data_IF_507256353339
#
_entry.id   IF_507256353339
#
_cell.length_a   1.000
_cell.length_b   1.000
_cell.length_c   1.000
_cell.angle_alpha   90.00
_cell.angle_beta   90.00
_cell.angle_gamma   90.00
#
_symmetry.space_group_name_H-M   'P 1'
#
loop_
_entity.id
_entity.type
_entity.pdbx_description
1 polymer ?
#
# COMPACT_ATOMS: atom_id res chain seq x y z
N UNK A 1 -7.08 14.49 -14.17
CA UNK A 1 -7.96 13.34 -13.61
C UNK A 1 -7.22 12.72 -12.18
N UNK A 2 -7.76 12.20 -11.16
CA UNK A 2 -7.87 11.60 -10.09
C UNK A 2 -8.10 10.02 -9.95
N UNK A 3 -7.14 9.75 -9.47
CA UNK A 3 -7.62 8.15 -9.33
C UNK A 3 -6.90 7.49 -7.71
N UNK A 4 -7.73 6.62 -7.50
CA UNK A 4 -7.80 6.18 -6.46
C UNK A 4 -7.52 4.73 -6.78
N UNK A 5 -6.11 3.85 -6.20
CA UNK A 5 -5.55 2.99 -6.59
C UNK A 5 -5.59 2.21 -5.08
N UNK A 6 -6.77 1.03 -5.37
CA UNK A 6 -7.17 -0.03 -3.95
C UNK A 6 -6.51 -1.10 -4.19
N UNK A 7 -5.44 -1.74 -3.33
CA UNK A 7 -4.49 -2.27 -3.19
C UNK A 7 -4.89 -3.75 -2.01
N UNK A 8 -5.71 -4.34 -1.76
CA UNK A 8 -5.67 -5.36 -0.75
C UNK A 8 -4.37 -6.29 -0.56
N UNK A 9 -4.02 -6.65 0.40
CA UNK A 9 -2.42 -7.28 0.04
C UNK A 9 -2.49 -8.14 1.63
N UNK A 10 -1.56 -9.58 1.67
CA UNK A 10 -1.23 -9.80 2.87
C UNK A 10 -0.33 -10.54 2.52
N UNK A 11 0.83 -10.59 3.39
CA UNK A 11 2.62 -10.66 3.09
C UNK A 11 2.95 -10.69 2.00
N UNK A 12 3.19 -9.17 2.05
CA UNK A 12 3.61 -8.95 0.41
C UNK A 12 5.48 -8.11 1.05
N UNK A 13 5.89 -8.29 1.72
CA UNK A 13 6.50 -7.26 2.60
C UNK A 13 7.51 -7.05 1.21
N UNK A 14 8.06 -8.10 0.46
CA UNK A 14 8.90 -8.34 -1.17
C UNK A 14 8.43 -7.47 -2.17
N UNK A 15 7.29 -8.16 -2.41
CA UNK A 15 6.65 -6.98 -3.61
C UNK A 15 6.21 -5.76 -3.45
N UNK A 16 5.92 -5.07 -2.27
CA UNK A 16 5.16 -3.72 -1.85
C UNK A 16 6.06 -2.99 -2.72
N UNK A 17 7.47 -2.40 -2.66
CA UNK A 17 8.45 -1.09 -3.18
C UNK A 17 7.98 -1.73 -4.14
N UNK A 18 8.60 -2.96 -5.27
CA UNK A 18 8.11 -2.72 -6.71
C UNK A 18 6.64 -2.31 -7.10
N UNK A 19 6.07 -2.71 -6.90
CA UNK A 19 4.74 -2.24 -7.14
C UNK A 19 4.38 -0.82 -6.69
N UNK A 20 4.77 -0.01 -5.83
CA UNK A 20 4.51 1.16 -5.65
C UNK A 20 5.54 2.51 -6.85
N UNK A 21 6.89 1.37 -6.73
CA UNK A 21 7.44 2.36 -7.58
C UNK A 21 7.12 2.29 -8.98
N UNK A 22 6.74 0.98 -9.35
CA UNK A 22 5.92 0.81 -11.15
C UNK A 22 4.75 1.73 -11.01
N UNK A 23 3.46 1.77 -10.00
CA UNK A 23 2.54 2.93 -9.81
C UNK A 23 2.50 3.80 -9.84
N UNK A 24 4.08 4.14 -8.92
CA UNK A 24 4.31 6.25 -9.18
C UNK A 24 4.95 6.39 -10.58
N UNK A 25 5.69 5.29 -11.76
CA UNK A 25 6.09 6.16 -12.43
C UNK A 25 5.07 5.44 -13.68
N UNK A 26 4.39 4.97 -13.53
CA UNK A 26 3.18 4.99 -14.62
C UNK A 26 2.02 6.04 -14.21
N UNK A 27 2.21 6.82 -13.19
CA UNK A 27 1.21 7.73 -12.56
C UNK A 27 1.54 9.11 -13.22
N UNK A 28 2.89 9.43 -13.43
CA UNK A 28 4.14 10.45 -13.55
C UNK A 28 3.65 9.84 -15.28
N UNK A 29 4.45 9.27 -15.72
CA UNK A 29 4.31 9.40 -17.18
C UNK A 29 3.18 9.94 -17.73
N UNK A 30 2.26 9.40 -16.92
CA UNK A 30 0.77 10.13 -17.51
C UNK A 30 0.50 11.12 -16.87
N UNK A 31 1.19 11.75 -16.08
CA UNK A 31 0.47 12.95 -15.47
C UNK A 31 -0.56 12.82 -14.69
N UNK A 32 -0.91 11.48 -13.97
CA UNK A 32 -2.59 11.62 -13.48
C UNK A 32 -1.86 11.79 -12.01
N UNK A 33 -3.00 13.18 -11.20
CA UNK A 33 -3.08 12.71 -9.97
C UNK A 33 -3.71 11.42 -8.94
N UNK A 34 -2.97 10.97 -8.21
CA UNK A 34 -3.47 9.31 -7.69
C UNK A 34 -3.44 9.38 -6.44
N UNK A 35 -4.07 8.63 -5.57
CA UNK A 35 -3.51 8.28 -4.41
C UNK A 35 -3.22 6.25 -4.47
N UNK A 36 -2.47 6.15 -3.44
CA UNK A 36 -2.59 4.81 -3.65
C UNK A 36 -2.83 4.63 -2.03
N UNK A 37 -3.99 3.51 -1.76
CA UNK A 37 -4.42 2.79 -0.40
C UNK A 37 -3.92 1.59 -0.40
N UNK A 38 -2.96 0.83 0.08
CA UNK A 38 -3.01 -0.24 0.39
C UNK A 38 -3.69 -0.81 2.05
N UNK A 39 -4.19 -2.09 1.43
CA UNK A 39 -5.16 -2.57 2.46
C UNK A 39 -4.22 -3.65 2.96
N UNK A 40 -3.62 -3.75 4.11
CA UNK A 40 -3.39 -4.68 4.91
C UNK A 40 -4.38 -5.75 5.71
N UNK A 41 -4.68 -7.19 5.16
CA UNK A 41 -5.48 -7.48 5.77
C UNK A 41 -4.71 -9.19 6.99
N UNK A 42 -3.91 -8.19 7.65
CA UNK A 42 -3.50 -8.84 8.62
C UNK A 42 -2.24 -9.51 8.19
N UNK A 43 -1.51 -9.42 7.63
CA UNK A 43 0.13 -9.93 7.49
C UNK A 43 0.73 -10.38 8.76
N UNK A 44 1.32 -10.86 8.60
CA UNK A 44 2.02 -11.39 10.07
C UNK A 44 3.63 -10.86 9.49
N UNK A 45 4.24 -10.44 8.35
CA UNK A 45 5.47 -10.16 8.06
C UNK A 45 5.44 -8.93 8.33
N UNK A 46 6.48 -8.32 7.53
CA UNK A 46 6.92 -6.79 7.55
C UNK A 46 6.05 -5.88 6.88
N UNK A 47 5.09 -6.22 5.86
CA UNK A 47 4.34 -5.33 4.93
C UNK A 47 3.75 -4.50 5.28
N UNK A 48 3.40 -4.58 6.75
CA UNK A 48 2.61 -2.84 7.16
C UNK A 48 3.54 -2.23 7.92
N UNK A 49 4.88 -3.28 8.30
CA UNK A 49 6.00 -1.66 8.27
C UNK A 49 6.62 -1.57 6.88
N UNK A 50 6.74 -1.57 5.76
CA UNK A 50 7.01 -1.49 4.28
C UNK A 50 5.76 -0.08 4.03
N UNK A 51 4.76 -0.47 4.19
CA UNK A 51 3.25 0.56 4.05
C UNK A 51 3.89 1.85 4.85
N UNK A 52 4.10 1.67 5.91
CA UNK A 52 4.52 2.81 6.78
C UNK A 52 5.60 3.59 6.49
N UNK A 53 6.73 3.08 5.38
CA UNK A 53 7.31 3.77 5.21
C UNK A 53 7.11 4.07 3.72
N UNK A 54 6.83 3.58 3.13
CA UNK A 54 6.58 4.09 2.01
C UNK A 54 5.16 5.45 2.29
N UNK A 55 4.41 5.28 3.01
CA UNK A 55 3.65 6.72 3.47
C UNK A 55 4.17 7.64 3.94
N UNK A 56 5.72 7.44 4.63
CA UNK A 56 6.05 8.38 4.95
C UNK A 56 7.18 9.11 4.15
N UNK A 57 7.23 8.80 2.86
CA UNK A 57 7.92 8.79 1.53
C UNK A 57 6.90 9.82 0.91
N UNK A 58 6.00 8.72 0.30
CA UNK A 58 5.15 9.30 -0.78
C UNK A 58 3.68 9.70 0.04
N UNK A 59 3.31 11.08 0.01
CA UNK A 59 2.35 11.96 0.63
C UNK A 59 0.84 11.17 0.19
N UNK A 60 1.16 11.04 -1.72
CA UNK A 60 0.00 10.16 -1.74
C UNK A 60 -0.18 8.63 -1.57
N UNK A 61 0.70 8.44 -0.70
CA UNK A 61 0.34 6.23 0.06
C UNK A 61 -0.12 7.02 1.20
N UNK A 62 -1.66 5.74 1.26
CA UNK A 62 -1.83 5.59 2.38
C UNK A 62 -2.39 4.24 2.51
N UNK A 63 -2.17 3.26 3.89
CA UNK A 63 -2.18 2.92 4.90
C UNK A 63 -3.13 2.31 5.58
N UNK A 64 -4.10 0.82 5.57
CA UNK A 64 -5.54 0.66 6.39
C UNK A 64 -4.91 -0.87 7.27
N UNK A 65 -4.70 -1.24 8.07
CA UNK A 65 -4.42 -2.34 8.49
C UNK A 65 -5.36 -2.84 9.34
N UNK A 66 -5.68 -4.00 8.91
CA UNK A 66 -7.17 -5.00 9.77
C UNK A 66 -6.07 -5.67 10.23
N UNK A 67 -6.80 -5.53 12.15
CA UNK A 67 -6.10 -6.67 12.64
C UNK A 67 -7.31 -7.77 12.94
N UNK A 68 -6.80 -8.72 12.43
CA UNK A 68 -7.63 -9.92 12.45
C UNK A 68 -7.69 -10.58 13.83
N UNK A 69 -9.00 -10.44 14.24
CA UNK A 69 -8.73 -10.92 15.74
C UNK A 69 -10.13 -12.32 15.54
N UNK A 70 -8.83 -13.22 15.30
CA UNK A 70 -9.42 -14.78 15.78
C UNK A 70 -9.74 -15.40 17.11
N UNK A 71 -10.51 -14.99 17.56
CA UNK A 71 -10.59 -15.30 18.24
C UNK A 71 -11.33 -15.55 18.85
N UNK A 72 -11.20 -15.68 18.87
CA UNK A 72 -11.21 -15.52 18.78
C UNK A 72 -11.93 -15.57 19.66
N UNK A 73 -12.29 -15.54 20.04
CA UNK A 73 -12.58 -15.64 20.20
C UNK A 73 -12.38 -15.43 20.30
#
# INVERSE_FOLDING_TARGET
MNLSIVIPLLNEQESLPELHNWIVKVMQAHNYSYEILFIDDGSTDASWNVISQLSNENPNVKGIRFLRNYGKS
#
